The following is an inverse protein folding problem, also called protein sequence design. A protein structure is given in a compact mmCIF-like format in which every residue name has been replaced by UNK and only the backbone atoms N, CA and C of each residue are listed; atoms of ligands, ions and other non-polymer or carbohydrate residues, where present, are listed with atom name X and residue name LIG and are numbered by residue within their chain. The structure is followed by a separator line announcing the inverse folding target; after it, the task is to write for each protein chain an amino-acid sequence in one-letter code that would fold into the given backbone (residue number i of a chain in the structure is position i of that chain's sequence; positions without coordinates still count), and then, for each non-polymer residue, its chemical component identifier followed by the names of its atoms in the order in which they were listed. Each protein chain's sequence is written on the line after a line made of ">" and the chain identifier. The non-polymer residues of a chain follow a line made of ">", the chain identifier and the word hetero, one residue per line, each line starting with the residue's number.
data_IF_385129935291
#
_entry.id   IF_385129935291
#
_cell.length_a   1.000
_cell.length_b   1.000
_cell.length_c   1.000
_cell.angle_alpha   90.00
_cell.angle_beta   90.00
_cell.angle_gamma   90.00
#
_symmetry.space_group_name_H-M   'P 1'
#
loop_
_entity.id
_entity.type
_entity.pdbx_description
1 polymer ?
#
# COMPACT_ATOMS: atom_id res chain seq x y z
N UNK A 1 -13.96 -15.92 2.95
CA UNK A 1 -12.93 -14.46 3.38
C UNK A 1 -12.00 -14.78 2.75
N UNK A 2 -11.58 -13.74 2.38
CA UNK A 2 -9.98 -13.18 1.75
C UNK A 2 -9.11 -12.82 2.95
N UNK A 3 -8.09 -13.90 3.43
CA UNK A 3 -7.46 -13.53 4.67
C UNK A 3 -5.68 -13.52 4.40
N UNK A 4 -5.09 -13.13 4.72
CA UNK A 4 -3.68 -13.36 4.65
C UNK A 4 -2.34 -12.72 5.84
N UNK A 5 -1.01 -12.63 5.42
CA UNK A 5 -0.24 -11.79 6.02
C UNK A 5 1.02 -11.41 5.27
N UNK A 6 1.75 -10.22 5.67
CA UNK A 6 2.68 -10.38 4.82
C UNK A 6 3.76 -11.74 5.16
N UNK A 7 4.19 -11.52 3.99
CA UNK A 7 5.58 -12.99 3.52
C UNK A 7 7.08 -12.52 3.52
N UNK A 8 7.75 -13.41 3.16
CA UNK A 8 9.11 -12.78 2.72
C UNK A 8 8.81 -13.04 2.04
N UNK A 9 9.96 -12.15 0.58
CA UNK A 9 10.51 -12.41 -0.64
C UNK A 9 12.12 -12.53 -0.04
N UNK A 10 12.65 -13.74 -0.29
CA UNK A 10 14.20 -13.90 -0.45
C UNK A 10 14.46 -14.66 -1.38
N UNK A 11 15.34 -16.03 -1.27
CA UNK A 11 15.89 -15.98 -2.16
C UNK A 11 15.32 -17.20 -3.87
N UNK A 12 14.15 -17.25 -2.91
CA UNK A 12 12.77 -18.46 -3.74
C UNK A 12 12.14 -17.60 -4.19
N UNK A 13 11.98 -16.01 -3.97
CA UNK A 13 11.49 -15.15 -4.38
C UNK A 13 9.67 -14.89 -4.43
N UNK A 14 9.60 -14.99 -5.26
CA UNK A 14 7.43 -14.88 -5.54
C UNK A 14 7.27 -16.38 -4.76
N UNK A 15 8.40 -17.60 -5.55
CA UNK A 15 7.71 -19.03 -5.28
C UNK A 15 7.65 -19.25 -3.36
N UNK A 16 8.71 -18.22 -2.61
CA UNK A 16 9.00 -18.52 -1.54
C UNK A 16 8.41 -17.90 -0.65
N UNK A 17 7.65 -17.02 -1.10
CA UNK A 17 6.16 -15.80 -0.43
C UNK A 17 4.94 -16.77 -0.52
N UNK A 18 4.61 -17.67 -2.14
CA UNK A 18 3.50 -18.13 -1.99
C UNK A 18 3.53 -19.61 -1.08
N UNK A 19 5.01 -20.01 -0.98
CA UNK A 19 5.42 -21.52 -0.03
C UNK A 19 5.17 -21.02 1.79
N UNK A 20 5.48 -19.67 1.98
CA UNK A 20 4.98 -19.09 3.33
C UNK A 20 3.93 -18.65 3.43
N UNK A 21 3.24 -18.17 2.38
CA UNK A 21 1.72 -18.04 3.03
C UNK A 21 0.82 -19.71 2.81
N UNK A 22 0.89 -20.46 1.76
CA UNK A 22 0.25 -21.91 2.09
C UNK A 22 0.54 -22.15 3.47
N UNK A 23 1.64 -22.40 3.69
CA UNK A 23 2.16 -22.65 5.47
C UNK A 23 1.42 -21.76 6.59
N UNK A 24 0.31 -21.18 6.16
CA UNK A 24 -0.34 -19.95 7.15
C UNK A 24 -1.73 -20.50 6.74
N UNK A 25 -1.80 -21.95 5.70
CA UNK A 25 -3.03 -21.78 5.45
C UNK A 25 -4.04 -20.47 4.71
N UNK A 26 -3.32 -19.36 4.83
CA UNK A 26 -3.77 -18.15 3.67
C UNK A 26 -3.87 -18.64 2.38
N UNK A 27 -4.70 -17.59 1.78
CA UNK A 27 -5.20 -17.50 0.14
C UNK A 27 -5.21 -15.85 -0.08
N UNK A 28 -4.45 -15.03 0.58
CA UNK A 28 -3.97 -13.86 0.09
C UNK A 28 -2.71 -13.42 0.87
N UNK A 29 -1.63 -12.80 0.01
CA UNK A 29 -0.49 -12.42 1.18
C UNK A 29 0.21 -10.81 -0.14
N UNK A 30 0.97 -10.69 1.76
CA UNK A 30 1.70 -9.27 1.04
C UNK A 30 3.07 -9.58 0.68
N UNK A 31 4.05 -8.98 0.23
CA UNK A 31 5.35 -8.73 0.32
C UNK A 31 5.91 -7.90 -0.37
N UNK A 32 6.96 -7.30 0.08
CA UNK A 32 7.84 -6.44 -0.82
C UNK A 32 9.19 -7.04 -1.47
N UNK A 33 9.28 -6.58 -2.97
CA UNK A 33 10.45 -6.92 -3.64
C UNK A 33 11.50 -7.66 -3.04
N UNK A 34 12.08 -6.99 -2.36
CA UNK A 34 13.32 -6.75 -1.36
C UNK A 34 13.32 -6.33 -0.09
N UNK A 35 14.29 -5.61 0.54
CA UNK A 35 14.14 -5.15 2.07
C UNK A 35 13.64 -3.47 1.93
N UNK A 36 12.58 -3.17 2.14
CA UNK A 36 12.01 -1.94 2.10
C UNK A 36 12.61 -0.52 2.90
N UNK A 37 13.67 -1.00 3.45
CA UNK A 37 14.83 0.04 4.09
C UNK A 37 15.92 0.76 2.98
N UNK A 38 16.26 -0.36 1.79
CA UNK A 38 16.82 -0.13 0.60
C UNK A 38 16.39 0.15 -0.62
N UNK A 39 17.31 -0.16 -1.38
CA UNK A 39 17.06 0.25 -3.04
C UNK A 39 17.65 -1.01 -3.55
N UNK A 40 18.35 -1.97 -2.90
CA UNK A 40 18.88 -3.06 -3.72
C UNK A 40 17.94 -4.03 -3.60
N UNK A 41 17.76 -4.37 -4.75
CA UNK A 41 16.65 -5.33 -5.62
C UNK A 41 17.74 -6.12 -6.78
N UNK A 42 17.47 -7.50 -6.46
CA UNK A 42 18.10 -8.43 -7.25
C UNK A 42 17.15 -8.70 -8.73
N UNK A 43 17.41 -9.41 -9.85
CA UNK A 43 16.59 -9.47 -10.98
C UNK A 43 15.66 -10.33 -10.32
N UNK A 44 14.26 -10.10 -10.91
CA UNK A 44 13.26 -11.46 -10.27
C UNK A 44 13.69 -11.90 -11.89
N UNK A 45 13.33 -13.70 -10.94
CA UNK A 45 13.81 -15.03 -11.68
C UNK A 45 12.10 -15.43 -12.18
N UNK A 46 12.56 -15.18 -13.60
CA UNK A 46 11.17 -15.87 -14.36
C UNK A 46 10.51 -17.33 -14.18
N UNK A 47 11.65 -18.32 -13.86
CA UNK A 47 11.20 -19.84 -13.64
C UNK A 47 10.25 -19.55 -12.26
N UNK A 48 11.31 -18.82 -10.72
CA UNK A 48 10.64 -18.91 -9.70
C UNK A 48 9.20 -17.76 -10.02
N UNK A 49 8.85 -17.11 -10.64
CA UNK A 49 7.61 -16.65 -10.91
C UNK A 49 6.68 -17.39 -11.59
N UNK A 50 7.35 -18.26 -12.88
CA UNK A 50 5.91 -19.26 -13.34
C UNK A 50 5.57 -20.48 -12.44
N UNK A 51 6.51 -21.30 -11.46
CA UNK A 51 6.68 -21.66 -10.54
C UNK A 51 5.56 -21.41 -9.25
N UNK A 52 5.62 -20.35 -9.19
CA UNK A 52 4.90 -19.57 -8.09
C UNK A 52 3.63 -19.56 -8.76
N UNK A 53 3.07 -19.09 -9.96
CA UNK A 53 2.20 -18.70 -10.28
C UNK A 53 1.13 -20.14 -10.63
N UNK A 54 1.73 -21.28 -11.05
CA UNK A 54 1.14 -22.22 -10.82
C UNK A 54 0.40 -22.55 -9.63
N UNK A 55 2.03 -22.95 -8.45
CA UNK A 55 1.44 -23.15 -7.41
C UNK A 55 0.43 -22.21 -6.73
N UNK A 56 0.20 -21.25 -6.69
CA UNK A 56 -0.96 -20.46 -6.45
C UNK A 56 -2.27 -21.23 -7.09
N UNK A 57 -2.32 -21.37 -8.72
CA UNK A 57 -3.57 -21.98 -9.15
C UNK A 57 -3.79 -22.86 -8.90
N UNK A 58 -2.74 -23.99 -8.32
CA UNK A 58 -3.24 -25.09 -7.65
C UNK A 58 -3.67 -25.07 -6.23
N UNK A 59 -3.79 -23.97 -5.23
CA UNK A 59 -4.22 -23.43 -4.54
C UNK A 59 -5.04 -22.60 -4.52
N UNK A 60 -5.87 -22.50 -4.93
CA UNK A 60 -6.87 -21.70 -5.23
C UNK A 60 -6.62 -20.17 -5.06
N UNK A 61 -5.26 -19.91 -4.84
CA UNK A 61 -4.69 -18.13 -4.25
C UNK A 61 -4.70 -17.21 -5.86
N UNK A 62 -5.75 -16.55 -5.77
CA UNK A 62 -6.40 -15.60 -6.88
C UNK A 62 -4.92 -14.50 -7.24
N UNK A 63 -4.43 -13.81 -8.15
CA UNK A 63 -3.53 -12.95 -8.66
C UNK A 63 -4.39 -11.52 -7.95
N UNK A 64 -5.98 -11.67 -7.49
CA UNK A 64 -6.39 -10.21 -6.72
C UNK A 64 -6.12 -9.69 -5.49
N UNK A 65 -5.67 -11.25 -5.18
CA UNK A 65 -5.40 -11.66 -3.65
C UNK A 65 -4.10 -11.21 -3.38
N UNK A 66 -3.07 -11.07 -4.46
CA UNK A 66 -1.77 -11.13 -4.50
C UNK A 66 -0.77 -9.77 -3.91
N UNK A 67 -0.70 -8.83 -3.23
CA UNK A 67 -0.35 -7.44 -2.89
C UNK A 67 1.36 -8.00 -2.80
N UNK A 68 1.91 -6.40 -3.31
CA UNK A 68 3.14 -6.32 -3.25
C UNK A 68 3.32 -4.50 -2.56
N UNK A 69 4.25 -4.45 -1.58
CA UNK A 69 4.02 -2.96 -0.78
C UNK A 69 5.21 -2.66 -1.08
N UNK A 70 5.04 -1.20 -2.13
CA UNK A 70 6.14 -0.39 -2.46
C UNK A 70 7.35 0.21 -1.09
N UNK A 71 8.74 0.18 -1.58
CA UNK A 71 9.35 0.65 -0.10
C UNK A 71 8.96 1.81 0.55
N UNK A 72 9.19 1.58 1.88
CA UNK A 72 8.97 3.30 2.23
C UNK A 72 10.31 4.21 2.41
N UNK A 73 10.92 4.29 1.61
CA UNK A 73 11.98 5.37 1.08
C UNK A 73 11.27 6.07 0.14
N UNK A 74 10.17 5.59 -0.56
CA UNK A 74 9.71 6.44 -1.70
C UNK A 74 9.08 7.62 -1.11
N UNK A 75 9.28 8.73 -1.29
CA UNK A 75 8.39 10.13 -0.64
C UNK A 75 8.55 10.84 -2.45
N UNK A 76 7.12 10.99 -2.22
CA UNK A 76 6.92 11.87 -3.76
C UNK A 76 6.22 12.94 -3.09
N UNK A 77 6.06 12.98 -1.54
CA UNK A 77 5.63 14.34 -1.31
C UNK A 77 6.54 15.80 -1.23
N UNK A 78 7.51 15.30 -0.92
CA UNK A 78 8.90 16.04 -1.37
C UNK A 78 9.40 16.58 -2.06
N UNK A 79 9.25 17.78 -2.74
CA UNK A 79 10.70 17.67 -3.77
C UNK A 79 11.65 18.89 -4.03
N UNK A 80 12.21 19.47 -2.75
CA UNK A 80 13.23 20.37 -2.08
C UNK A 80 14.34 19.59 -2.47
N UNK A 81 14.84 18.33 -2.82
CA UNK A 81 15.81 17.72 -2.78
C UNK A 81 14.99 16.93 -4.78
N UNK A 82 15.26 17.80 -5.85
CA UNK A 82 15.25 17.17 -6.75
C UNK A 82 15.08 15.91 -7.41
N UNK A 83 17.02 16.04 -7.36
CA UNK A 83 17.61 14.81 -7.07
C UNK A 83 16.47 13.46 -6.31
N UNK A 84 16.47 13.70 -5.41
CA UNK A 84 15.88 12.47 -4.41
C UNK A 84 13.96 12.62 -4.86
N UNK A 85 13.90 13.50 -5.52
CA UNK A 85 12.12 13.39 -5.56
C UNK A 85 12.10 11.95 -7.17
N UNK A 86 13.41 12.81 -8.24
CA UNK A 86 13.40 11.86 -9.54
C UNK A 86 13.55 10.61 -8.93
N UNK A 87 14.97 10.25 -8.44
CA UNK A 87 14.94 8.97 -7.39
C UNK A 87 13.74 7.94 -7.05
N UNK A 88 12.84 9.05 -6.12
CA UNK A 88 11.75 8.07 -6.10
C UNK A 88 10.50 7.62 -6.62
N UNK A 89 10.47 8.57 -8.44
CA UNK A 89 9.72 8.39 -9.22
C UNK A 89 10.29 7.69 -9.97
N UNK A 90 11.74 7.30 -10.23
CA UNK A 90 12.62 5.91 -10.73
C UNK A 90 12.26 4.75 -10.16
N UNK A 91 12.65 5.24 -8.91
CA UNK A 91 12.27 3.57 -7.83
C UNK A 91 11.02 3.21 -7.97
N UNK A 92 10.01 4.09 -8.14
CA UNK A 92 8.17 3.15 -7.98
C UNK A 92 7.98 2.76 -9.65
N UNK A 93 8.77 3.53 -10.62
CA UNK A 93 8.59 3.05 -11.87
C UNK A 93 9.16 1.58 -11.89
N UNK A 94 10.82 1.20 -11.23
CA UNK A 94 11.34 -0.39 -11.08
C UNK A 94 10.49 -1.29 -10.49
N UNK A 95 9.64 -0.56 -9.48
CA UNK A 95 8.88 -1.64 -8.77
C UNK A 95 8.04 -2.16 -9.48
N UNK A 96 6.91 -1.30 -10.08
CA UNK A 96 6.20 -1.35 -11.12
C UNK A 96 6.14 -2.41 -12.10
N UNK A 97 7.35 -2.35 -12.80
CA UNK A 97 8.12 -3.01 -14.04
C UNK A 97 8.36 -4.43 -13.01
N UNK A 98 8.47 -4.70 -11.84
CA UNK A 98 9.23 -6.01 -11.34
C UNK A 98 7.30 -6.46 -10.99
N UNK A 99 6.88 -5.73 -10.66
CA UNK A 99 5.47 -6.34 -10.27
C UNK A 99 4.75 -6.64 -11.91
N UNK A 100 5.02 -6.05 -13.06
CA UNK A 100 4.24 -6.10 -14.31
C UNK A 100 5.07 -7.32 -15.05
N UNK A 101 6.30 -7.65 -14.26
CA UNK A 101 7.25 -9.33 -14.04
C UNK A 101 6.66 -10.16 -13.67
N UNK A 102 6.04 -9.65 -12.60
CA UNK A 102 5.73 -11.01 -11.71
C UNK A 102 4.12 -11.28 -11.99
N UNK A 103 3.15 -10.59 -12.81
CA UNK A 103 2.24 -10.77 -12.65
C UNK A 103 0.94 -10.02 -11.74
N UNK A 104 1.94 -9.25 -10.53
CA UNK A 104 0.99 -8.49 -9.34
C UNK A 104 0.20 -7.24 -10.33
N UNK A 105 -1.07 -7.35 -9.42
CA UNK A 105 -2.47 -6.35 -9.79
C UNK A 105 -1.90 -5.17 -9.22
N UNK A 106 -1.56 -5.57 -8.05
CA UNK A 106 -1.80 -4.39 -6.75
C UNK A 106 -0.23 -4.03 -6.28
N UNK A 107 0.13 -2.66 -6.18
CA UNK A 107 0.73 -2.02 -5.28
C UNK A 107 0.56 -0.97 -4.25
N UNK A 108 0.89 -1.27 -2.93
CA UNK A 108 0.81 -0.43 -1.93
C UNK A 108 1.30 0.78 -1.96
N UNK A 109 1.33 2.25 -1.62
CA UNK A 109 1.95 3.05 -1.74
C UNK A 109 1.93 3.99 -0.31
N UNK A 110 2.63 4.19 0.68
CA UNK A 110 2.45 5.64 1.04
C UNK A 110 2.66 6.83 0.51
N UNK A 111 1.76 7.69 0.14
CA UNK A 111 2.05 9.05 -0.59
C UNK A 111 2.92 9.75 0.07
N UNK A 112 3.47 10.03 0.91
CA UNK A 112 4.88 9.96 1.37
C UNK A 112 4.58 11.03 2.44
N UNK A 113 5.82 11.81 2.62
CA UNK A 113 5.69 13.07 4.03
C UNK A 113 6.15 14.66 3.28
N UNK A 114 5.58 15.44 3.70
CA UNK A 114 5.90 17.08 3.00
C UNK A 114 6.68 17.49 3.53
N UNK A 115 7.80 17.16 4.78
CA UNK A 115 8.44 17.44 5.37
C UNK A 115 8.59 18.85 5.63
N UNK A 116 9.32 19.72 4.93
CA UNK A 116 9.08 21.20 5.09
C UNK A 116 7.94 21.85 3.92
N UNK A 117 7.26 21.23 3.11
CA UNK A 117 6.18 21.68 2.17
C UNK A 117 5.17 22.27 3.22
N UNK A 118 4.18 23.16 2.52
CA UNK A 118 2.66 22.71 3.32
C UNK A 118 2.16 21.43 2.18
N UNK A 119 0.74 21.30 3.23
CA UNK A 119 0.42 20.34 2.29
C UNK A 119 -0.66 20.48 0.83
N UNK A 120 -0.87 21.47 0.62
CA UNK A 120 -0.61 21.99 -0.79
C UNK A 120 0.21 21.38 -2.23
N UNK A 121 1.05 22.34 -1.71
CA UNK A 121 2.33 21.59 -2.30
C UNK A 121 2.98 20.29 -2.22
N UNK A 122 2.79 19.56 -1.17
CA UNK A 122 3.05 18.31 -1.22
C UNK A 122 1.51 17.55 -1.73
N UNK A 123 1.11 17.32 -1.91
CA UNK A 123 -0.48 17.08 -2.54
C UNK A 123 -0.22 16.97 -4.29
N UNK A 124 0.67 18.58 -4.66
CA UNK A 124 0.58 18.82 -6.00
C UNK A 124 1.75 17.93 -6.49
N UNK A 125 3.22 17.36 -5.69
CA UNK A 125 4.18 16.44 -5.91
C UNK A 125 3.75 15.63 -6.12
N UNK A 126 3.34 14.81 -5.18
CA UNK A 126 2.68 13.46 -5.26
C UNK A 126 1.84 13.15 -6.69
N UNK A 127 0.73 14.16 -6.73
CA UNK A 127 -0.08 13.67 -8.07
C UNK A 127 0.66 14.10 -9.46
N UNK A 128 1.92 14.86 -9.17
CA UNK A 128 3.08 15.28 -10.75
C UNK A 128 4.07 14.15 -10.53
N UNK A 129 4.21 13.56 -9.37
CA UNK A 129 4.80 12.26 -9.59
C UNK A 129 4.25 10.77 -9.47
N UNK A 130 2.73 10.79 -9.66
CA UNK A 130 2.41 9.50 -10.03
C UNK A 130 1.61 9.65 -10.95
N UNK A 131 1.68 10.92 -12.01
CA UNK A 131 1.04 10.92 -13.45
C UNK A 131 2.57 10.93 -14.50
N UNK A 132 3.93 11.14 -13.81
CA UNK A 132 5.23 10.63 -14.38
C UNK A 132 5.48 9.45 -14.23
N UNK A 133 4.87 8.28 -13.30
CA UNK A 133 4.99 7.11 -13.28
C UNK A 133 4.27 6.49 -14.20
N UNK A 134 2.80 6.20 -13.92
CA UNK A 134 2.14 5.90 -14.58
C UNK A 134 1.90 5.74 -15.82
N UNK A 135 1.64 4.09 -16.24
CA UNK A 135 1.77 4.77 -18.01
C UNK A 135 0.21 3.30 -18.23
N UNK A 136 -0.06 3.68 -19.05
CA UNK A 136 -1.53 3.23 -19.95
C UNK A 136 -1.54 1.50 -20.37
N UNK A 137 -0.23 1.55 -20.90
CA UNK A 137 0.36 -0.36 -20.56
C UNK A 137 0.43 -0.82 -19.03
N UNK A 138 0.65 -0.42 -18.19
CA UNK A 138 0.61 -0.93 -16.58
C UNK A 138 -0.59 -1.82 -16.31
N UNK A 139 -0.11 -3.36 -15.57
CA UNK A 139 -1.13 -3.74 -15.07
C UNK A 139 -1.00 -3.94 -14.14
N UNK A 140 -0.79 -2.98 -13.13
CA UNK A 140 -0.37 -3.11 -11.74
C UNK A 140 -0.98 -1.85 -11.66
N UNK A 141 -2.10 -1.59 -10.43
CA UNK A 141 -2.69 -0.72 -9.65
C UNK A 141 -2.15 -0.20 -8.60
N UNK A 142 -1.66 0.95 -8.21
CA UNK A 142 -1.18 1.99 -7.40
C UNK A 142 -1.98 2.00 -6.22
N UNK A 143 -1.61 1.59 -5.21
CA UNK A 143 -2.78 1.84 -4.19
C UNK A 143 -2.55 2.65 -2.79
N UNK A 144 -3.05 3.60 -2.57
CA UNK A 144 -2.32 4.70 -1.83
C UNK A 144 -3.12 4.26 -0.55
N UNK A 145 -2.07 4.36 0.43
CA UNK A 145 -2.27 3.86 1.86
C UNK A 145 -2.88 4.89 2.71
N UNK A 146 -4.03 4.66 3.56
CA UNK A 146 -4.39 5.96 4.13
C UNK A 146 -3.13 5.43 5.48
N UNK A 147 -2.52 6.83 5.82
CA UNK A 147 -1.95 7.09 6.66
C UNK A 147 -2.27 7.55 8.13
N UNK A 148 -1.34 7.35 9.38
CA UNK A 148 -1.39 7.77 10.93
C UNK A 148 -1.47 9.23 10.68
N UNK A 149 -0.91 10.04 9.98
CA UNK A 149 -0.71 11.34 10.09
C UNK A 149 0.65 11.90 11.08
N UNK A 150 1.63 11.08 11.22
CA UNK A 150 2.47 11.01 12.00
C UNK A 150 3.45 12.12 11.39
N UNK A 151 3.71 13.36 11.81
CA UNK A 151 4.69 14.50 11.59
C UNK A 151 3.78 15.39 10.66
N UNK A 152 4.13 14.97 8.94
CA UNK A 152 4.24 15.73 7.87
C UNK A 152 3.58 14.68 7.20
N UNK A 153 2.99 13.55 7.33
CA UNK A 153 2.91 12.58 6.39
C UNK A 153 1.16 12.96 5.66
N UNK A 154 1.24 12.94 4.46
CA UNK A 154 -0.20 13.24 3.44
C UNK A 154 -0.81 12.01 3.48
N UNK A 155 -1.92 11.88 3.30
CA UNK A 155 -2.73 10.63 3.29
C UNK A 155 -3.83 9.99 4.40
N UNK A 156 -3.48 11.11 5.57
CA UNK A 156 -4.29 11.09 7.08
C UNK A 156 -5.43 11.45 7.05
N UNK A 157 -5.71 12.13 6.08
CA UNK A 157 -7.48 12.79 5.67
C UNK A 157 -8.26 12.18 4.48
N UNK A 158 -9.46 11.92 4.30
CA UNK A 158 -9.67 11.66 3.21
C UNK A 158 -9.74 12.65 1.56
N UNK A 159 -9.80 13.74 2.55
CA UNK A 159 -9.73 14.84 1.08
C UNK A 159 -8.74 14.94 0.86
N UNK A 160 -7.76 14.83 1.41
CA UNK A 160 -6.31 14.80 0.66
C UNK A 160 -5.94 13.28 -0.25
N UNK A 161 -6.51 11.88 0.13
CA UNK A 161 -6.45 11.12 -1.13
C UNK A 161 -7.55 11.20 -1.81
N UNK A 162 -8.46 11.95 -1.67
CA UNK A 162 -9.41 12.57 -2.84
C UNK A 162 -8.78 13.41 -3.52
N UNK A 163 -8.39 14.81 -3.19
CA UNK A 163 -7.66 15.28 -3.84
C UNK A 163 -6.37 14.93 -4.79
N UNK A 164 -5.54 14.06 -4.06
CA UNK A 164 -4.87 13.28 -5.20
C UNK A 164 -5.31 12.20 -6.37
N UNK A 165 -6.47 11.16 -5.67
CA UNK A 165 -7.10 10.21 -6.87
C UNK A 165 -7.80 11.34 -7.91
N UNK A 166 -8.27 12.44 -7.57
CA UNK A 166 -9.20 13.03 -8.74
C UNK A 166 -8.52 13.89 -10.02
N UNK A 167 -7.01 13.92 -9.65
CA UNK A 167 -6.09 14.68 -10.59
C UNK A 167 -5.17 13.82 -11.05
N UNK A 168 -5.36 12.56 -10.40
CA UNK A 168 -4.46 11.57 -11.77
C UNK A 168 -5.46 11.26 -12.90
N UNK A 169 -4.28 11.65 -13.73
CA UNK A 169 -4.87 11.35 -15.41
C UNK A 169 -5.20 10.04 -15.54
N UNK A 170 -4.46 9.01 -15.24
CA UNK A 170 -4.84 7.14 -15.74
C UNK A 170 -5.76 7.24 -14.34
N UNK A 171 -6.84 7.00 -14.22
CA UNK A 171 -7.66 6.84 -13.01
C UNK A 171 -7.78 5.27 -12.58
N UNK A 172 -7.77 4.72 -13.76
CA UNK A 172 -8.12 3.37 -13.23
C UNK A 172 -6.53 2.33 -12.96
N UNK A 173 -5.81 3.25 -12.93
CA UNK A 173 -4.47 2.82 -12.57
C UNK A 173 -4.17 3.11 -10.65
N UNK A 174 -5.21 3.74 -10.23
CA UNK A 174 -5.01 4.27 -8.69
C UNK A 174 -6.05 3.70 -7.92
N UNK A 175 -6.42 3.23 -6.68
CA UNK A 175 -6.52 2.76 -5.69
C UNK A 175 -6.17 3.18 -4.37
N UNK A 176 -7.03 2.58 -3.54
CA UNK A 176 -6.67 2.96 -1.66
C UNK A 176 -6.71 2.10 -0.99
N UNK A 177 -5.77 1.14 -0.23
CA UNK A 177 -5.31 0.33 0.86
C UNK A 177 -5.70 0.96 2.15
N UNK A 178 -6.97 0.62 2.44
CA UNK A 178 -7.05 1.08 4.37
C UNK A 178 -6.08 0.55 5.21
N UNK A 179 -5.93 1.05 6.00
CA UNK A 179 -4.55 0.85 7.42
C UNK A 179 -5.55 0.74 8.18
N UNK A 180 -6.25 -0.13 9.26
CA UNK A 180 -6.85 0.39 10.68
C UNK A 180 -6.15 0.59 11.68
N UNK A 181 -4.73 0.29 12.17
CA UNK A 181 -4.24 1.23 12.75
C UNK A 181 -3.88 2.52 12.43
N UNK A 182 -3.19 2.70 11.62
CA UNK A 182 -3.59 4.72 10.68
C UNK A 182 -5.03 5.05 10.75
N UNK A 183 -5.52 4.49 10.28
CA UNK A 183 -7.25 5.47 10.42
C UNK A 183 -7.55 5.70 12.10
N UNK A 184 -7.11 4.58 13.25
CA UNK A 184 -7.45 5.17 14.26
C UNK A 184 -6.51 6.18 14.84
N UNK A 185 -4.99 5.74 14.27
CA UNK A 185 -4.14 6.70 14.68
C UNK A 185 -4.61 8.34 14.25
N UNK A 186 -4.87 8.31 12.86
CA UNK A 186 -5.48 9.47 12.58
C UNK A 186 -6.71 10.48 12.75
N UNK A 187 -7.30 9.55 13.84
CA UNK A 187 -8.45 10.08 14.34
C UNK A 187 -9.75 9.42 13.67
N UNK A 188 -10.12 8.73 13.07
CA UNK A 188 -11.03 7.75 12.47
C UNK A 188 -11.63 6.67 13.70
N UNK A 189 -12.65 6.76 14.47
CA UNK A 189 -13.39 5.74 15.20
C UNK A 189 -13.97 4.85 14.74
N UNK A 190 -12.91 3.57 14.84
CA UNK A 190 -13.78 2.45 13.97
C UNK A 190 -14.57 1.67 14.30
N UNK A 191 -15.52 1.96 15.40
CA UNK A 191 -16.31 1.64 15.93
C UNK A 191 -18.09 2.32 14.97
N UNK A 192 -17.15 3.17 14.25
CA UNK A 192 -18.12 3.98 13.32
C UNK A 192 -17.41 3.59 11.84
N UNK A 193 -16.94 2.86 11.81
CA UNK A 193 -16.81 2.17 10.42
C UNK A 193 -17.05 2.32 8.85
N UNK A 194 -18.54 1.86 9.33
CA UNK A 194 -19.94 2.22 8.46
C UNK A 194 -19.58 3.70 7.81
N UNK A 195 -19.56 4.53 8.76
CA UNK A 195 -19.65 5.71 8.81
C UNK A 195 -18.82 6.43 7.84
N UNK A 196 -17.57 6.06 8.22
CA UNK A 196 -16.34 6.31 7.29
C UNK A 196 -16.49 5.65 5.90
N UNK A 197 -16.98 4.21 5.71
CA UNK A 197 -17.38 3.74 4.64
C UNK A 197 -18.23 4.84 3.50
N UNK A 198 -19.56 5.20 4.21
CA UNK A 198 -20.16 5.93 3.27
C UNK A 198 -19.93 7.18 2.70
N UNK A 199 -19.07 8.04 3.70
CA UNK A 199 -18.31 9.19 3.24
C UNK A 199 -17.35 8.41 2.50
N UNK A 200 -16.44 7.66 2.38
CA UNK A 200 -15.86 6.94 1.29
C UNK A 200 -16.27 6.98 0.14
N UNK A 201 -17.22 6.12 0.23
CA UNK A 201 -18.29 5.87 -1.03
C UNK A 201 -18.23 7.27 -1.77
N UNK A 202 -19.17 8.21 -0.83
CA UNK A 202 -19.99 9.13 -1.44
C UNK A 202 -18.37 9.87 -2.07
N UNK A 203 -17.41 10.16 -1.76
CA UNK A 203 -16.17 11.24 -2.14
C UNK A 203 -15.14 10.63 -3.29
N UNK A 204 -14.84 9.42 -2.43
CA UNK A 204 -13.82 8.26 -3.54
C UNK A 204 -14.46 7.32 -4.29
N UNK A 205 -14.93 6.88 -3.64
CA UNK A 205 -15.67 5.40 -4.35
C UNK A 205 -15.34 4.46 -3.76
N UNK A 206 -16.61 3.24 -3.60
CA UNK A 206 -15.71 2.49 -2.70
C UNK A 206 -15.10 1.30 -3.49
N UNK A 207 -15.13 1.10 -4.72
CA UNK A 207 -14.84 0.21 -5.58
C UNK A 207 -13.37 0.36 -5.57
N UNK A 208 -12.81 1.54 -5.27
CA UNK A 208 -11.09 1.90 -5.37
C UNK A 208 -10.96 1.59 -4.05
N UNK A 209 -11.39 1.16 -2.98
CA UNK A 209 -10.20 -0.07 -1.84
C UNK A 209 -10.17 -1.61 -2.67
N UNK A 210 -9.35 -2.05 -2.77
CA UNK A 210 -8.42 -3.18 -3.17
C UNK A 210 -8.36 -3.97 -2.05
N UNK A 211 -8.06 -3.55 -0.95
CA UNK A 211 -7.09 -4.08 -0.15
C UNK A 211 -7.19 -3.38 1.44
N UNK A 212 -7.00 -4.02 2.57
CA UNK A 212 -7.18 -3.38 3.93
C UNK A 212 -5.86 -3.99 4.65
N UNK A 213 -4.96 -3.53 5.17
CA UNK A 213 -4.25 -3.49 6.46
C UNK A 213 -4.68 -3.66 7.66
N UNK A 214 -5.41 -5.06 8.10
CA UNK A 214 -5.72 -5.03 9.66
C UNK A 214 -4.94 -4.87 10.37
N UNK A 215 -4.62 -3.98 11.36
CA UNK A 215 -3.61 -3.87 12.33
C UNK A 215 -4.03 -3.11 13.60
N UNK A 216 -3.87 -3.76 14.72
CA UNK A 216 -4.65 -3.15 15.76
C UNK A 216 -3.36 -2.21 16.25
N UNK A 217 -3.64 -1.19 17.22
CA UNK A 217 -2.56 0.03 17.27
C UNK A 217 -2.14 0.00 18.91
N UNK A 218 -0.86 0.50 19.43
CA UNK A 218 -0.29 0.72 20.52
C UNK A 218 -0.74 2.25 21.20
N UNK A 219 -1.38 2.90 20.46
CA UNK A 219 -1.73 4.17 20.14
C UNK A 219 -3.12 4.76 20.91
N UNK A 220 -3.84 5.51 21.39
CA UNK A 220 -4.87 5.82 21.64
C UNK A 220 -5.37 6.89 20.00
N UNK A 221 -6.89 6.37 20.19
CA UNK A 221 -7.16 7.03 18.79
C UNK A 221 -7.02 8.93 18.75
N UNK A 222 -6.41 9.10 17.32
CA UNK A 222 -5.95 10.26 17.17
C UNK A 222 -4.73 10.30 17.63
N UNK A 223 -3.50 9.50 17.80
CA UNK A 223 -2.17 9.56 18.31
C UNK A 223 -1.19 10.26 17.13
N UNK A 224 -1.55 9.93 15.81
CA UNK A 224 -0.41 10.43 14.85
C UNK A 224 1.09 9.78 15.36
N UNK A 225 0.90 8.23 15.60
CA UNK A 225 2.20 7.82 16.32
C UNK A 225 2.48 6.60 15.25
N UNK A 226 1.68 5.82 14.36
CA UNK A 226 1.49 4.71 13.38
C UNK A 226 2.42 3.80 14.40
N UNK A 227 2.25 2.76 15.34
CA UNK A 227 2.68 2.05 16.39
C UNK A 227 1.80 0.64 16.05
N UNK A 228 1.91 -0.35 15.30
CA UNK A 228 0.96 -1.77 14.94
C UNK A 228 1.31 -2.55 15.89
N UNK A 229 0.15 -2.99 16.62
CA UNK A 229 0.13 -4.12 17.42
C UNK A 229 -0.64 -5.52 16.88
N UNK A 230 -0.33 -6.51 17.84
CA UNK A 230 -1.29 -7.86 16.91
C UNK A 230 -2.86 -7.44 17.42
N UNK A 231 -3.53 -8.08 16.53
CA UNK A 231 -4.77 -7.98 16.75
C UNK A 231 -5.23 -8.73 18.19
N UNK A 232 -6.14 -7.38 18.64
CA UNK A 232 -6.51 -7.58 20.01
C UNK A 232 -5.63 -7.34 21.29
N UNK A 233 -4.58 -6.94 21.00
CA UNK A 233 -3.41 -6.63 21.96
C UNK A 233 -3.15 -5.31 22.21
N UNK A 234 -4.01 -4.37 21.03
CA UNK A 234 -4.34 -2.99 21.33
C UNK A 234 -4.69 -2.28 21.52
N UNK A 235 -5.10 -0.95 21.34
CA UNK A 235 -6.54 -0.29 21.66
C UNK A 235 -7.71 -0.08 20.95
N UNK A 236 -7.72 -0.69 19.93
CA UNK A 236 -8.26 -0.74 18.92
C UNK A 236 -9.23 -1.98 19.26
N UNK A 237 -8.53 -3.20 19.97
CA UNK A 237 -9.17 -4.65 19.98
C UNK A 237 -9.95 -5.71 19.42
N UNK A 238 -9.89 -6.63 19.53
CA UNK A 238 -10.46 -7.91 19.08
C UNK A 238 -11.92 -7.46 17.87
N UNK A 239 -12.88 -7.31 18.99
CA UNK A 239 -14.09 -6.98 18.68
C UNK A 239 -14.11 -5.90 17.82
N UNK A 240 -13.83 -4.97 17.62
CA UNK A 240 -14.02 -3.65 16.87
C UNK A 240 -13.01 -3.90 15.01
N UNK A 241 -12.05 -4.75 15.34
CA UNK A 241 -11.08 -5.07 14.26
C UNK A 241 -11.83 -6.42 13.10
N UNK A 242 -12.71 -7.50 13.92
CA UNK A 242 -13.39 -8.62 13.30
C UNK A 242 -14.57 -8.42 13.20
#
# INVERSE_FOLDING_TARGET
>A
MIIGSHVRFKNDQLLGSVNESLSYGSNAFMFYTGAPQNTVRSSINDEYTFLALNKMKENNISLENVICHAPYIINLANNMEPEKYEFSIEFLRKELDRCKQMQIKYIVLHPGSAVKHDKVTAISNIINGLNKVIREDDVTTILLETMAGKGTEIGSKMDELWSIIKNIELKDHIGVCLDTCHLNDSGVDLKEFDRYLELFNKYIGIDKIKCSHINDSKNALGSHKDRHENIGYGTIGFDTLM
#
